data_IF_070093248542
#
_entry.id   IF_070093248542
#
_cell.length_a   1.000
_cell.length_b   1.000
_cell.length_c   1.000
_cell.angle_alpha   90.00
_cell.angle_beta   90.00
_cell.angle_gamma   90.00
#
_symmetry.space_group_name_H-M   'P 1'
#
loop_
_entity.id
_entity.type
_entity.pdbx_description
1 polymer ?
#
# COMPACT_ATOMS: atom_id res chain seq x y z
N UNK A 1 -83.67 -41.20 5.48
CA UNK A 1 -84.14 -39.79 4.88
C UNK A 1 -83.06 -38.72 5.13
N UNK A 2 -82.97 -38.78 3.77
CA UNK A 2 -82.80 -37.54 3.00
C UNK A 2 -82.27 -36.20 3.73
N UNK A 3 -80.75 -35.95 3.53
CA UNK A 3 -80.75 -34.74 2.38
C UNK A 3 -79.32 -34.11 2.36
N UNK A 4 -78.55 -34.45 1.39
CA UNK A 4 -77.62 -33.38 0.35
C UNK A 4 -77.00 -32.45 0.93
N UNK A 5 -75.28 -32.37 0.49
CA UNK A 5 -75.18 -31.20 -0.38
C UNK A 5 -74.69 -29.96 0.17
N UNK A 6 -73.46 -29.67 0.26
CA UNK A 6 -72.60 -29.10 -0.54
C UNK A 6 -71.30 -28.89 -0.36
N UNK A 7 -70.36 -29.19 -1.64
CA UNK A 7 -69.42 -28.75 -1.74
C UNK A 7 -69.21 -26.92 -2.13
N UNK A 8 -68.00 -27.00 -1.35
CA UNK A 8 -67.36 -25.61 -1.96
C UNK A 8 -65.93 -25.49 -1.58
N UNK A 9 -65.51 -25.53 -2.69
CA UNK A 9 -64.12 -25.68 -2.62
C UNK A 9 -63.89 -24.08 -2.90
N UNK A 10 -62.86 -23.86 -1.93
CA UNK A 10 -61.95 -22.33 -2.13
C UNK A 10 -60.59 -22.61 -2.22
N UNK A 11 -60.52 -22.30 -3.61
CA UNK A 11 -59.24 -22.46 -3.99
C UNK A 11 -58.37 -21.18 -3.42
N UNK A 12 -57.48 -21.32 -2.61
CA UNK A 12 -56.90 -20.16 -1.84
C UNK A 12 -55.56 -20.19 -2.53
N UNK A 13 -55.31 -19.60 -3.74
CA UNK A 13 -53.83 -19.21 -4.46
C UNK A 13 -53.65 -17.89 -3.60
N UNK A 14 -52.65 -18.67 -2.81
CA UNK A 14 -51.35 -17.96 -2.20
C UNK A 14 -50.09 -17.96 -2.33
N UNK A 15 -50.65 -16.52 -3.11
CA UNK A 15 -49.40 -15.61 -3.96
C UNK A 15 -48.24 -15.66 -3.21
N UNK A 16 -47.41 -16.43 -3.20
CA UNK A 16 -45.83 -16.39 -2.38
C UNK A 16 -45.14 -15.14 -3.21
N UNK A 17 -45.43 -14.00 -2.72
CA UNK A 17 -44.14 -13.19 -3.09
C UNK A 17 -43.17 -13.23 -2.21
N UNK A 18 -41.80 -13.77 -3.61
CA UNK A 18 -41.07 -14.55 -2.79
C UNK A 18 -40.09 -12.39 -2.74
N UNK A 19 -40.01 -11.97 -2.15
CA UNK A 19 -39.64 -10.85 -1.79
C UNK A 19 -37.99 -10.86 -1.61
N UNK A 20 -37.69 -10.99 -2.99
CA UNK A 20 -35.99 -10.54 -3.57
C UNK A 20 -35.36 -9.48 -2.92
N UNK A 21 -35.44 -9.93 -1.29
CA UNK A 21 -34.17 -8.35 -0.90
C UNK A 21 -33.33 -8.47 -1.64
N UNK A 22 -32.77 -7.11 -3.04
CA UNK A 22 -31.40 -7.19 -3.02
C UNK A 22 -30.48 -7.31 -1.64
N UNK A 23 -29.70 -8.04 -1.15
CA UNK A 23 -28.35 -8.34 -0.25
C UNK A 23 -27.77 -7.30 -1.08
N UNK A 24 -27.59 -6.14 -0.76
CA UNK A 24 -26.30 -5.06 -0.91
C UNK A 24 -25.27 -5.80 -0.17
N UNK A 25 -25.03 -6.63 -0.70
CA UNK A 25 -23.59 -7.52 -0.33
C UNK A 25 -22.59 -6.20 -0.79
N UNK A 26 -22.19 -5.35 0.46
CA UNK A 26 -21.10 -4.11 0.02
C UNK A 26 -19.42 -5.07 -0.33
N UNK A 27 -19.85 -5.01 -1.82
CA UNK A 27 -18.92 -5.20 -2.19
C UNK A 27 -17.87 -4.43 -1.83
N UNK A 28 -16.55 -4.92 -0.73
CA UNK A 28 -15.42 -4.06 -0.68
C UNK A 28 -14.49 -3.97 -2.05
N UNK A 29 -14.94 -3.09 -2.88
CA UNK A 29 -14.07 -2.97 -4.21
C UNK A 29 -12.37 -2.24 -3.60
N UNK A 30 -11.88 -3.61 -3.42
CA UNK A 30 -10.68 -3.73 -3.24
C UNK A 30 -10.04 -2.83 -4.46
N UNK A 31 -9.92 -1.71 -4.21
CA UNK A 31 -9.52 -0.37 -5.22
C UNK A 31 -8.13 -0.84 -5.20
N UNK A 32 -7.56 -2.15 -5.74
CA UNK A 32 -6.05 -2.11 -6.06
C UNK A 32 -6.29 -0.69 -7.37
N UNK A 33 -5.04 -0.31 -6.90
CA UNK A 33 -4.73 0.58 -7.78
C UNK A 33 -4.47 0.31 -9.49
N UNK A 34 -4.95 0.71 -10.08
CA UNK A 34 -4.63 0.27 -11.41
C UNK A 34 -3.06 0.87 -11.78
N UNK A 35 -2.48 -0.19 -12.01
CA UNK A 35 -1.04 0.35 -12.28
C UNK A 35 -0.78 1.38 -13.09
N UNK A 36 -1.79 1.81 -13.92
CA UNK A 36 -1.93 3.50 -15.22
C UNK A 36 -2.38 4.48 -14.00
N UNK A 37 -2.80 4.52 -12.69
CA UNK A 37 -2.79 5.44 -12.12
C UNK A 37 -1.59 5.46 -11.35
N UNK A 38 -0.35 5.21 -11.10
CA UNK A 38 0.48 5.30 -10.06
C UNK A 38 1.59 6.39 -10.93
N UNK A 39 1.78 6.52 -11.96
CA UNK A 39 2.56 7.37 -13.36
C UNK A 39 2.15 9.31 -12.45
N UNK A 40 3.19 9.26 -12.35
CA UNK A 40 3.35 11.01 -11.71
C UNK A 40 2.89 11.15 -10.18
N UNK A 41 2.88 9.78 -9.61
CA UNK A 41 2.20 10.07 -7.98
C UNK A 41 3.26 10.11 -7.04
N UNK A 42 2.94 11.05 -5.77
CA UNK A 42 3.92 11.56 -4.84
C UNK A 42 2.85 10.66 -3.62
N UNK A 43 3.71 9.93 -3.11
CA UNK A 43 3.36 8.77 -1.99
C UNK A 43 4.87 9.76 -0.79
N UNK A 44 4.45 9.99 0.33
CA UNK A 44 4.67 10.45 1.54
C UNK A 44 4.71 10.10 2.68
N UNK A 45 5.30 9.43 3.63
CA UNK A 45 5.41 9.20 5.28
C UNK A 45 4.98 10.11 5.61
N UNK A 46 4.56 9.74 7.14
CA UNK A 46 3.70 10.99 8.21
C UNK A 46 5.22 11.97 8.60
N UNK A 47 6.28 11.42 8.65
CA UNK A 47 7.33 12.15 9.11
C UNK A 47 7.90 13.33 8.06
N UNK A 48 7.70 12.92 7.15
CA UNK A 48 8.33 13.03 6.11
C UNK A 48 10.05 12.74 5.52
N UNK A 49 10.36 11.64 6.60
CA UNK A 49 11.84 11.27 6.15
C UNK A 49 11.80 10.35 4.75
N UNK A 50 10.66 9.86 4.43
CA UNK A 50 10.98 9.02 2.88
C UNK A 50 9.60 9.33 2.16
N UNK A 51 10.14 9.53 1.12
CA UNK A 51 8.70 9.70 0.23
C UNK A 51 9.52 8.81 -1.39
N UNK A 52 8.18 8.61 -1.89
CA UNK A 52 7.90 7.89 -3.45
C UNK A 52 7.28 8.88 -4.25
N UNK A 53 7.89 8.46 -5.47
CA UNK A 53 7.60 9.18 -6.72
C UNK A 53 7.13 8.55 -7.69
N UNK A 54 6.66 7.51 -8.44
CA UNK A 54 6.20 7.21 -9.66
C UNK A 54 6.66 7.79 -10.83
N UNK A 55 7.56 7.60 -11.44
CA UNK A 55 7.65 7.92 -12.82
C UNK A 55 6.99 7.22 -13.51
N UNK A 56 6.99 5.87 -13.26
CA UNK A 56 6.09 4.48 -13.87
C UNK A 56 5.31 3.25 -12.93
N UNK A 57 4.80 2.39 -13.74
CA UNK A 57 4.55 1.57 -12.60
C UNK A 57 5.98 0.46 -12.42
N UNK A 58 6.63 1.19 -13.39
CA UNK A 58 8.42 -0.30 -13.11
C UNK A 58 9.63 0.78 -12.79
N UNK A 59 9.23 1.73 -12.38
CA UNK A 59 10.26 2.96 -11.52
C UNK A 59 10.33 3.74 -10.66
N UNK A 60 10.61 4.28 -9.09
CA UNK A 60 10.18 5.02 -8.67
C UNK A 60 11.39 5.53 -8.34
N UNK A 61 11.16 6.96 -7.42
CA UNK A 61 12.26 7.74 -7.12
C UNK A 61 12.19 7.27 -5.55
N UNK A 62 12.71 6.99 -5.14
CA UNK A 62 13.04 7.23 -3.60
C UNK A 62 13.66 8.40 -3.29
N UNK A 63 13.12 9.35 -2.41
CA UNK A 63 13.39 10.34 -1.47
C UNK A 63 13.60 10.13 -0.03
N UNK A 64 14.94 10.63 0.10
CA UNK A 64 15.40 10.28 2.04
C UNK A 64 15.79 11.99 2.10
N UNK A 65 14.82 12.41 3.27
CA UNK A 65 15.41 13.76 3.90
C UNK A 65 15.74 13.46 5.35
N UNK A 66 16.80 13.40 5.53
CA UNK A 66 17.37 13.15 7.02
C UNK A 66 16.89 14.57 7.95
N UNK A 67 16.58 14.17 9.29
CA UNK A 67 16.43 14.99 10.16
C UNK A 67 18.06 15.67 10.56
N UNK A 68 17.81 17.36 10.10
CA UNK A 68 18.80 17.82 10.52
C UNK A 68 19.88 18.20 9.28
N UNK A 69 20.95 19.12 9.09
CA UNK A 69 21.99 19.42 8.44
C UNK A 69 22.53 18.16 7.81
N UNK A 70 21.99 17.85 6.22
CA UNK A 70 22.16 17.03 5.66
C UNK A 70 21.50 17.25 4.47
N UNK A 71 22.01 16.53 3.09
CA UNK A 71 22.03 16.88 2.04
C UNK A 71 20.55 15.46 1.56
N UNK A 72 19.84 16.22 1.29
CA UNK A 72 18.21 15.29 0.63
C UNK A 72 19.04 14.25 -0.31
N UNK A 73 18.88 12.77 -0.17
CA UNK A 73 19.12 11.70 -1.19
C UNK A 73 18.21 11.39 -2.18
N UNK A 74 18.73 11.24 -3.32
CA UNK A 74 17.34 11.22 -4.22
C UNK A 74 18.05 10.08 -5.31
N UNK A 75 16.92 8.53 -5.24
CA UNK A 75 17.58 7.61 -6.14
C UNK A 75 16.62 6.94 -6.57
N UNK A 76 16.75 6.83 -8.35
CA UNK A 76 15.33 6.03 -9.35
C UNK A 76 15.84 4.75 -9.09
N UNK A 77 14.82 3.96 -8.83
CA UNK A 77 15.00 2.42 -8.58
C UNK A 77 14.17 1.58 -9.67
N UNK A 78 14.30 0.36 -10.08
CA UNK A 78 13.30 -0.24 -10.56
C UNK A 78 12.38 -0.58 -9.40
N UNK A 79 10.34 -0.52 -9.81
CA UNK A 79 10.26 -1.46 -8.95
C UNK A 79 9.10 -2.31 -9.62
N UNK A 80 8.27 -3.07 -9.06
CA UNK A 80 7.46 -4.14 -9.70
C UNK A 80 6.15 -3.89 -8.91
N UNK A 81 5.04 -3.45 -9.76
CA UNK A 81 3.09 -4.01 -9.04
C UNK A 81 2.72 -4.49 -9.52
N UNK A 82 2.13 -5.89 -8.15
CA UNK A 82 1.76 -7.02 -8.70
C UNK A 82 0.55 -7.01 -7.68
N UNK A 83 -1.10 -6.37 -8.50
CA UNK A 83 -1.91 -6.91 -7.82
C UNK A 83 -1.89 -5.33 -6.80
N UNK A 84 -2.07 -5.95 -5.32
CA UNK A 84 -2.10 -4.56 -4.47
C UNK A 84 -0.48 -4.02 -3.59
N UNK A 85 0.19 -5.51 -4.13
CA UNK A 85 1.52 -5.09 -3.68
C UNK A 85 2.85 -4.64 -4.58
N UNK A 86 3.38 -3.90 -3.32
CA UNK A 86 5.13 -2.97 -4.23
C UNK A 86 6.09 -3.92 -3.85
N UNK A 87 6.67 -3.93 -4.78
CA UNK A 87 8.25 -4.18 -4.50
C UNK A 87 9.04 -3.53 -5.08
N UNK A 88 10.21 -2.73 -4.52
CA UNK A 88 11.44 -2.17 -5.16
C UNK A 88 12.42 -2.97 -5.37
N UNK A 89 13.10 -2.57 -6.14
CA UNK A 89 14.60 -3.08 -6.27
C UNK A 89 15.53 -2.91 -4.78
N UNK A 90 16.47 -4.02 -4.60
CA UNK A 90 17.15 -3.44 -3.88
C UNK A 90 18.56 -2.94 -4.45
N UNK A 91 19.21 -1.48 -3.17
CA UNK A 91 19.63 -0.70 -3.83
C UNK A 91 20.78 -0.36 -2.52
N UNK A 92 22.15 -0.31 -2.99
CA UNK A 92 22.90 -0.07 -2.06
C UNK A 92 24.09 1.24 -2.48
N UNK A 93 24.18 2.34 -1.95
CA UNK A 93 24.87 3.56 -2.25
C UNK A 93 26.46 3.09 -1.97
N UNK A 94 27.10 3.25 -2.80
CA UNK A 94 28.34 4.00 -2.52
C UNK A 94 28.72 5.23 -1.73
N UNK A 95 29.21 5.00 -0.62
CA UNK A 95 29.45 6.73 0.23
C UNK A 95 30.88 6.59 0.50
N UNK A 96 31.33 7.82 1.07
CA UNK A 96 32.44 8.15 1.29
C UNK A 96 33.09 7.28 2.62
N UNK A 97 31.92 6.63 3.58
CA UNK A 97 32.22 6.20 4.50
C UNK A 97 32.03 4.11 4.54
N UNK A 98 31.49 4.40 3.40
CA UNK A 98 31.15 2.50 2.77
C UNK A 98 30.28 2.58 2.06
N UNK A 99 29.21 1.09 1.96
CA UNK A 99 28.04 0.62 1.72
C UNK A 99 27.03 0.80 2.13
N UNK A 100 26.34 1.95 1.92
CA UNK A 100 24.95 2.12 2.27
C UNK A 100 23.32 1.41 1.85
N UNK A 101 22.97 0.93 2.34
CA UNK A 101 21.78 0.01 2.11
C UNK A 101 20.18 1.12 2.52
N UNK A 102 20.16 1.47 1.19
CA UNK A 102 19.10 2.80 0.50
C UNK A 102 17.59 1.97 0.35
N UNK A 103 17.73 1.07 0.17
CA UNK A 103 16.15 0.03 0.10
C UNK A 103 17.09 -1.39 -0.10
N UNK A 104 16.45 -1.80 0.82
CA UNK A 104 16.45 -3.44 1.08
C UNK A 104 14.95 -4.06 1.36
N UNK A 105 15.13 -5.21 0.86
CA UNK A 105 13.51 -6.11 1.11
C UNK A 105 12.29 -5.41 1.46
N UNK A 106 12.09 -4.50 0.17
CA UNK A 106 10.87 -3.26 0.39
C UNK A 106 9.39 -4.45 -0.28
N UNK A 107 8.75 -4.30 0.42
CA UNK A 107 7.45 -4.99 0.41
C UNK A 107 6.39 -3.69 0.83
N UNK A 108 5.52 -3.28 0.23
CA UNK A 108 4.37 -2.85 0.31
C UNK A 108 3.13 -3.33 0.02
N UNK A 109 1.94 -3.04 0.49
CA UNK A 109 0.67 -3.24 0.23
C UNK A 109 -0.11 -2.22 -0.02
N UNK A 110 -0.79 -1.68 -1.03
CA UNK A 110 -1.59 -0.46 -1.24
C UNK A 110 -2.80 -0.45 -0.96
N UNK A 111 -3.44 0.42 -0.30
CA UNK A 111 -5.21 0.10 -0.08
C UNK A 111 -5.45 1.57 0.02
N UNK A 112 -6.38 2.22 -1.23
CA UNK A 112 -7.15 2.99 -1.60
C UNK A 112 -5.58 4.30 -1.86
N UNK A 113 -5.93 5.10 -1.00
CA UNK A 113 -4.56 6.35 -1.00
C UNK A 113 -3.55 6.01 -0.06
N UNK A 114 -3.25 4.99 0.47
CA UNK A 114 -2.36 4.62 1.43
C UNK A 114 -1.68 3.40 0.79
N UNK A 115 -0.18 3.29 1.39
CA UNK A 115 0.85 2.07 1.20
C UNK A 115 1.64 2.02 2.56
N UNK A 116 1.24 0.72 3.23
CA UNK A 116 1.75 0.11 3.82
C UNK A 116 2.97 -0.79 3.57
N UNK A 117 4.26 -0.34 4.12
CA UNK A 117 5.77 -1.20 3.64
C UNK A 117 6.30 -1.55 4.67
N UNK A 118 7.02 -2.36 4.10
CA UNK A 118 8.23 -2.90 5.39
C UNK A 118 9.38 -2.99 4.23
N UNK A 119 10.44 -2.69 5.16
CA UNK A 119 12.02 -2.29 4.94
C UNK A 119 13.11 -2.53 5.66
N UNK A 120 14.02 -2.79 4.50
CA UNK A 120 15.51 -2.32 5.56
C UNK A 120 16.00 -1.06 4.87
N UNK A 121 16.60 -0.27 5.55
CA UNK A 121 17.26 0.85 4.86
C UNK A 121 18.79 0.89 5.93
N UNK A 122 19.42 2.35 5.80
CA UNK A 122 20.11 2.56 6.51
C UNK A 122 20.67 4.21 6.82
N UNK A 123 21.23 4.77 7.86
CA UNK A 123 21.62 5.80 8.24
C UNK A 123 22.77 5.90 8.53
N UNK A 124 22.82 7.34 8.40
CA UNK A 124 24.03 7.87 9.11
C UNK A 124 24.11 8.01 10.56
N UNK A 125 25.06 7.93 11.63
CA UNK A 125 25.44 8.70 12.99
C UNK A 125 26.52 9.21 13.22
N UNK A 126 26.73 10.52 13.85
CA UNK A 126 27.88 10.96 14.09
C UNK A 126 28.10 10.04 15.35
N UNK A 127 29.75 9.86 15.40
CA UNK A 127 30.08 9.12 16.49
C UNK A 127 30.93 10.55 17.15
N UNK A 128 30.36 10.18 18.86
CA UNK A 128 31.28 11.54 19.72
C UNK A 128 33.03 11.48 19.71
N UNK A 129 33.69 10.11 19.14
CA UNK A 129 34.80 10.22 19.45
C UNK A 129 35.59 9.84 17.86
N UNK A 130 34.71 9.96 17.18
CA UNK A 130 35.37 10.31 15.64
C UNK A 130 34.88 10.46 14.27
N UNK A 131 35.56 11.88 13.59
CA UNK A 131 34.99 12.33 12.56
C UNK A 131 34.27 11.75 11.41
N UNK A 132 34.60 10.73 11.61
CA UNK A 132 33.86 9.63 10.51
C UNK A 132 32.54 9.06 10.97
N UNK A 133 31.10 9.44 10.76
CA UNK A 133 30.10 9.01 10.80
C UNK A 133 29.93 7.42 10.52
N UNK A 134 29.11 6.56 11.50
CA UNK A 134 28.64 5.51 11.88
C UNK A 134 27.50 4.66 10.79
N UNK A 135 27.59 4.08 9.75
CA UNK A 135 26.73 3.34 9.05
C UNK A 135 25.28 2.66 9.87
N UNK A 136 24.35 2.80 10.24
CA UNK A 136 23.52 2.28 11.27
C UNK A 136 22.10 1.27 10.13
N UNK A 137 22.30 -0.06 10.46
CA UNK A 137 21.26 -0.08 9.65
C UNK A 137 19.81 -0.12 10.58
N UNK A 138 18.88 0.63 9.75
CA UNK A 138 17.69 0.43 9.88
C UNK A 138 16.21 -0.53 9.62
N UNK A 139 15.69 -1.00 10.23
CA UNK A 139 14.37 -1.89 10.03
C UNK A 139 13.17 -1.45 10.51
N UNK A 140 12.57 -0.93 9.11
CA UNK A 140 11.42 0.11 9.05
C UNK A 140 10.04 -1.15 9.30
N UNK A 141 8.89 -0.74 9.91
CA UNK A 141 7.72 -2.14 10.12
C UNK A 141 6.48 -1.14 9.66
N UNK A 142 5.41 -1.69 9.30
CA UNK A 142 4.62 -0.89 9.19
C UNK A 142 4.35 0.74 8.65
N UNK A 143 5.26 1.20 8.04
CA UNK A 143 5.49 2.41 7.24
C UNK A 143 4.33 2.47 6.28
N UNK A 144 3.34 3.90 6.96
CA UNK A 144 2.34 3.91 6.34
C UNK A 144 2.91 5.71 4.98
N UNK A 145 2.73 5.24 3.64
CA UNK A 145 2.79 6.26 2.98
C UNK A 145 1.26 6.98 2.48
N UNK A 146 1.14 8.22 2.28
CA UNK A 146 -0.07 8.65 1.94
C UNK A 146 -0.14 9.08 0.81
N UNK A 147 -1.08 8.87 -0.43
CA UNK A 147 -0.74 9.80 -1.61
C UNK A 147 -1.53 11.00 -1.40
N UNK A 148 -0.22 11.97 -1.94
CA UNK A 148 -0.42 13.38 -1.80
C UNK A 148 -1.10 13.78 -3.44
#
# INVERSE_FOLDING_TARGET
>A
MLLRKASFSALLLGLLTLSFLPSCRGEKTNDIPDTHHLTDTNWTEDTGLYSLHFNSPKEVKIKIIPKGPGHKLEYLLDCEVKGDSLFIKNYTAETPFGKMHIVKDFKGAFSGSELTADFESATMQPQEDSPTPKIVPLSLKAVVFKKK
#
